data_IF_402256335321
#
_entry.id   IF_402256335321
#
_cell.length_a   1.000
_cell.length_b   1.000
_cell.length_c   1.000
_cell.angle_alpha   90.00
_cell.angle_beta   90.00
_cell.angle_gamma   90.00
#
_symmetry.space_group_name_H-M   'P 1'
#
loop_
_entity.id
_entity.type
_entity.pdbx_description
1 polymer ?
#
# COMPACT_ATOMS: atom_id res chain seq x y z
N UNK A 1 24.28 2.45 2.44
CA UNK A 1 24.23 1.44 1.38
C UNK A 1 23.89 2.49 0.00
N UNK A 2 25.05 2.23 -0.60
CA UNK A 2 24.60 3.37 -2.40
C UNK A 2 23.60 2.80 -2.99
N UNK A 3 21.96 2.79 -2.90
CA UNK A 3 20.89 1.71 -3.66
C UNK A 3 21.04 2.81 -5.14
N UNK A 4 20.93 2.11 -6.12
CA UNK A 4 20.83 2.44 -7.53
C UNK A 4 19.21 1.91 -7.84
N UNK A 5 18.24 2.97 -7.67
CA UNK A 5 16.58 1.95 -7.91
C UNK A 5 17.07 1.47 -9.40
N UNK A 6 16.17 0.72 -9.97
CA UNK A 6 15.52 0.01 -11.28
C UNK A 6 15.28 1.22 -11.84
N UNK A 7 15.32 1.64 -13.26
CA UNK A 7 14.22 2.54 -13.76
C UNK A 7 12.76 2.29 -13.67
N UNK A 8 12.16 1.33 -13.65
CA UNK A 8 10.89 1.27 -13.56
C UNK A 8 10.42 1.35 -11.70
N UNK A 9 10.89 0.89 -11.31
CA UNK A 9 11.32 1.29 -9.23
C UNK A 9 11.06 2.57 -8.96
N UNK A 10 12.01 3.83 -9.69
CA UNK A 10 12.15 4.78 -9.85
C UNK A 10 10.73 6.03 -10.24
N UNK A 11 10.19 5.66 -11.13
CA UNK A 11 8.85 6.38 -11.71
C UNK A 11 7.43 5.31 -11.66
N UNK A 12 7.42 4.55 -11.10
CA UNK A 12 6.01 3.63 -10.75
C UNK A 12 5.61 3.28 -8.83
N UNK A 13 4.32 3.51 -8.81
CA UNK A 13 4.00 3.77 -6.91
C UNK A 13 4.09 2.17 -7.60
N UNK A 14 4.36 1.64 -6.18
CA UNK A 14 4.13 0.46 -6.16
C UNK A 14 4.19 0.26 -4.34
N UNK A 15 3.55 -1.10 -3.80
CA UNK A 15 3.61 -1.10 -2.07
C UNK A 15 3.60 -2.42 -1.78
N UNK A 16 4.65 -2.75 -0.48
CA UNK A 16 4.40 -3.68 -0.13
C UNK A 16 3.49 -3.93 0.81
N UNK A 17 2.86 -4.90 0.78
CA UNK A 17 1.28 -4.79 1.62
C UNK A 17 2.03 -5.76 2.38
N UNK A 18 1.70 -5.09 4.33
CA UNK A 18 2.09 -6.15 5.59
C UNK A 18 0.83 -6.37 5.66
N UNK A 19 -0.14 -5.53 6.10
CA UNK A 19 -1.63 -5.97 6.24
C UNK A 19 -2.47 -5.60 5.33
N UNK A 20 -3.43 -6.34 5.80
CA UNK A 20 -5.07 -6.02 5.28
C UNK A 20 -5.88 -6.62 5.71
N UNK A 21 -7.21 -5.42 5.61
CA UNK A 21 -8.65 -5.75 6.07
C UNK A 21 -9.76 -6.23 5.00
N UNK A 22 -10.54 -7.23 5.47
CA UNK A 22 -12.24 -7.22 4.59
C UNK A 22 -12.46 -6.04 5.80
N UNK A 23 -13.57 -5.49 5.07
CA UNK A 23 -14.30 -4.41 5.27
C UNK A 23 -15.46 -4.48 4.77
N UNK A 24 -15.78 -5.77 4.02
CA UNK A 24 -16.88 -6.25 3.38
C UNK A 24 -18.59 -6.24 4.27
N UNK A 25 -19.43 -5.65 3.74
CA UNK A 25 -20.70 -5.73 5.02
C UNK A 25 -20.90 -6.91 5.35
N UNK A 26 -20.90 -7.39 6.65
CA UNK A 26 -21.80 -8.40 7.20
C UNK A 26 -22.81 -8.89 6.81
N UNK A 27 -23.54 -8.01 6.15
CA UNK A 27 -25.44 -8.43 5.97
C UNK A 27 -24.90 -9.19 4.40
N UNK A 28 -23.68 -8.33 3.58
CA UNK A 28 -23.79 -9.01 2.00
C UNK A 28 -22.79 -10.32 2.18
N UNK A 29 -21.93 -10.40 3.43
CA UNK A 29 -21.23 -11.98 3.54
C UNK A 29 -22.46 -12.83 3.96
N UNK A 30 -23.37 -12.55 4.81
CA UNK A 30 -24.42 -13.78 5.09
C UNK A 30 -25.48 -13.73 3.74
N UNK A 31 -25.90 -13.16 3.00
CA UNK A 31 -26.40 -13.34 1.73
C UNK A 31 -25.89 -13.77 0.61
N UNK A 32 -24.43 -13.68 0.40
CA UNK A 32 -23.55 -14.14 -0.64
C UNK A 32 -22.17 -14.46 -0.18
N UNK A 33 -21.82 -15.94 0.10
CA UNK A 33 -20.35 -15.87 0.65
C UNK A 33 -19.05 -15.67 -0.74
N UNK A 34 -19.69 -15.49 -1.91
CA UNK A 34 -18.72 -15.31 -3.07
C UNK A 34 -19.16 -14.18 -3.88
N UNK A 35 -19.43 -13.00 -2.76
CA UNK A 35 -19.96 -11.65 -3.57
C UNK A 35 -18.43 -11.13 -3.35
N UNK A 36 -18.34 -9.84 -4.25
CA UNK A 36 -17.22 -9.06 -4.07
C UNK A 36 -16.92 -8.04 -2.76
N UNK A 37 -15.88 -8.61 -2.69
CA UNK A 37 -15.05 -8.32 -1.39
C UNK A 37 -14.90 -6.47 -1.23
N UNK A 38 -14.69 -5.96 -0.22
CA UNK A 38 -14.30 -4.43 -0.28
C UNK A 38 -12.98 -4.72 0.99
N UNK A 39 -11.54 -4.47 0.16
CA UNK A 39 -10.86 -4.71 1.19
C UNK A 39 -9.44 -3.32 1.22
N UNK A 40 -9.30 -3.14 2.65
CA UNK A 40 -8.07 -2.11 2.65
C UNK A 40 -6.79 -2.94 3.00
N UNK A 41 -5.94 -2.44 1.93
CA UNK A 41 -4.71 -2.83 1.62
C UNK A 41 -3.52 -1.36 2.80
N UNK A 42 -2.97 -2.17 3.37
CA UNK A 42 -1.55 -1.57 4.53
C UNK A 42 -0.35 -1.78 4.01
N UNK A 43 0.17 -0.53 4.12
CA UNK A 43 1.75 -0.74 3.33
C UNK A 43 2.56 0.56 3.19
N UNK A 44 3.92 0.49 2.91
CA UNK A 44 4.55 1.75 2.61
C UNK A 44 4.62 2.05 1.54
N UNK A 45 4.62 3.56 0.65
CA UNK A 45 4.20 3.52 -0.61
C UNK A 45 5.67 3.65 -0.53
N UNK A 46 5.72 3.20 -2.11
CA UNK A 46 7.39 3.16 -2.34
C UNK A 46 7.77 3.43 -3.96
N UNK A 47 8.80 3.62 -4.34
CA UNK A 47 8.65 4.22 -5.86
C UNK A 47 8.20 6.54 -5.85
N UNK A 48 7.59 6.41 -6.64
CA UNK A 48 6.57 7.53 -6.55
C UNK A 48 5.47 7.54 -6.04
N UNK A 49 4.85 8.89 -6.22
CA UNK A 49 3.59 9.27 -5.45
C UNK A 49 2.16 8.29 -6.31
N UNK A 50 1.06 7.67 -5.79
CA UNK A 50 -0.02 7.42 -5.92
C UNK A 50 -0.95 8.46 -6.77
N UNK A 51 -1.51 8.44 -7.69
CA UNK A 51 -2.29 9.40 -8.27
C UNK A 51 -4.12 8.91 -7.80
N UNK A 52 -4.46 9.87 -7.52
CA UNK A 52 -6.21 9.69 -7.27
C UNK A 52 -6.78 8.96 -8.79
N UNK A 53 -7.54 7.87 -8.58
CA UNK A 53 -8.78 7.51 -10.35
C UNK A 53 -7.96 6.71 -10.86
N UNK A 54 -6.82 5.92 -10.51
CA UNK A 54 -5.95 5.18 -10.88
C UNK A 54 -6.01 3.48 -11.16
N UNK A 55 -5.83 2.81 -11.91
CA UNK A 55 -6.27 1.33 -11.58
C UNK A 55 -4.63 0.33 -11.04
N UNK A 56 -4.89 -0.44 -9.95
CA UNK A 56 -4.04 -0.76 -9.41
C UNK A 56 -3.86 -2.72 -9.98
N UNK A 57 -2.93 -2.88 -9.72
CA UNK A 57 -2.45 -4.24 -10.27
C UNK A 57 -1.83 -5.20 -8.95
N UNK A 58 -3.03 -5.71 -8.15
CA UNK A 58 -2.57 -6.65 -7.28
C UNK A 58 -1.94 -7.84 -8.27
N UNK A 59 -0.51 -8.42 -7.91
CA UNK A 59 0.30 -9.61 -8.14
C UNK A 59 -0.79 -10.83 -7.62
N UNK A 60 -1.06 -11.66 -8.32
CA UNK A 60 -1.51 -13.31 -8.35
C UNK A 60 -3.08 -12.69 -8.41
N UNK A 61 -3.80 -11.98 -7.96
CA UNK A 61 -4.76 -11.82 -8.23
C UNK A 61 -5.57 -10.86 -9.63
N UNK A 62 -4.97 -9.93 -9.96
CA UNK A 62 -5.57 -8.70 -10.95
C UNK A 62 -5.52 -7.82 -10.82
N UNK A 63 -6.45 -6.98 -12.18
CA UNK A 63 -6.64 -5.55 -12.07
C UNK A 63 -7.97 -4.91 -11.02
N UNK A 64 -7.71 -3.96 -10.48
CA UNK A 64 -8.77 -3.20 -9.48
C UNK A 64 -8.75 -1.94 -9.55
N UNK A 65 -10.03 -1.12 -9.69
CA UNK A 65 -9.98 0.29 -9.72
C UNK A 65 -9.73 0.94 -8.47
N UNK A 66 -8.82 1.55 -8.31
CA UNK A 66 -8.61 2.29 -6.73
C UNK A 66 -9.76 3.22 -5.67
N UNK A 67 -10.59 2.29 -4.81
CA UNK A 67 -11.71 2.82 -4.32
C UNK A 67 -10.68 4.45 -3.86
N UNK A 68 -9.96 4.39 -2.88
CA UNK A 68 -9.38 5.21 -2.35
C UNK A 68 -7.89 5.41 -1.73
N UNK A 69 -7.27 6.39 -1.38
CA UNK A 69 -5.65 6.63 -0.88
C UNK A 69 -6.06 7.35 0.96
N UNK A 70 -5.36 6.76 1.18
CA UNK A 70 -5.12 7.46 2.87
C UNK A 70 -3.59 7.48 3.66
N UNK A 71 -3.24 8.28 3.42
CA UNK A 71 -2.12 8.44 4.05
C UNK A 71 -1.97 8.52 6.45
N UNK A 72 -1.21 6.99 6.27
CA UNK A 72 -1.22 7.37 7.87
C UNK A 72 0.14 7.26 8.26
N UNK A 73 0.65 8.44 9.34
CA UNK A 73 1.65 8.45 10.06
C UNK A 73 2.38 7.75 10.70
N UNK A 74 3.86 7.20 9.68
CA UNK A 74 4.58 6.25 10.41
C UNK A 74 4.90 5.88 11.71
N UNK A 75 4.90 4.90 11.99
CA UNK A 75 5.03 3.96 13.53
C UNK A 75 5.98 4.52 14.18
N UNK A 76 6.93 5.54 13.89
CA UNK A 76 8.44 5.82 14.20
C UNK A 76 8.80 6.92 13.94
N UNK A 77 9.86 7.95 14.54
CA UNK A 77 10.82 8.52 13.82
C UNK A 77 11.48 7.60 13.09
N UNK A 78 11.81 8.28 11.74
CA UNK A 78 13.15 8.20 11.37
C UNK A 78 14.50 8.16 11.83
N UNK A 79 15.54 7.78 12.70
CA UNK A 79 16.44 8.22 13.22
C UNK A 79 17.62 8.47 11.86
N UNK A 80 17.42 10.01 12.63
CA UNK A 80 18.46 10.71 11.26
C UNK A 80 20.19 9.75 11.42
N UNK A 81 20.63 9.40 10.16
CA UNK A 81 21.70 8.94 9.84
C UNK A 81 22.80 9.63 10.30
N UNK A 82 22.65 10.64 10.97
CA UNK A 82 23.59 12.15 11.38
C UNK A 82 23.21 12.51 13.06
N UNK A 83 22.84 11.74 13.68
CA UNK A 83 22.86 12.04 15.06
C UNK A 83 24.19 11.95 15.65
N UNK A 84 24.93 12.48 16.13
CA UNK A 84 26.06 13.09 16.46
C UNK A 84 26.30 12.35 17.88
N UNK A 85 25.06 12.03 19.09
CA UNK A 85 25.02 11.43 20.24
C UNK A 85 25.28 9.66 20.37
N UNK A 86 24.64 9.23 18.73
CA UNK A 86 25.44 7.74 19.10
C UNK A 86 26.85 7.54 18.75
N UNK A 87 27.37 7.61 20.18
CA UNK A 87 28.62 6.69 20.12
C UNK A 87 28.47 5.40 20.97
#
# INVERSE_FOLDING_TARGET
MEFHPLSWRAVQPYVLVDRFEDVTPTERLHMDKNCHRDIILYGYLRGCDIKKRIKVHIAGVGDFSLAGVTSLAGPGPLRHIDDPNLK
#
